data_IF_082185359532
#
_entry.id   IF_082185359532
#
_cell.length_a   1.000
_cell.length_b   1.000
_cell.length_c   1.000
_cell.angle_alpha   90.00
_cell.angle_beta   90.00
_cell.angle_gamma   90.00
#
_symmetry.space_group_name_H-M   'P 1'
#
loop_
_entity.id
_entity.type
_entity.pdbx_description
1 polymer ?
#
# COMPACT_ATOMS: atom_id res chain seq x y z
N UNK A 1 -10.27 2.25 -20.06
CA UNK A 1 -9.60 1.17 -18.54
C UNK A 1 -10.65 1.39 -17.58
N UNK A 2 -10.70 -0.12 -17.35
CA UNK A 2 -12.07 -0.71 -16.33
C UNK A 2 -11.11 -0.50 -14.96
N UNK A 3 -11.80 -0.70 -14.21
CA UNK A 3 -11.80 -0.76 -12.55
C UNK A 3 -10.54 -1.59 -12.51
N UNK A 4 -10.50 -2.61 -12.56
CA UNK A 4 -9.27 -3.33 -12.71
C UNK A 4 -7.83 -3.43 -12.85
N UNK A 5 -7.88 -2.87 -14.23
CA UNK A 5 -7.15 -1.87 -15.26
C UNK A 5 -6.67 -1.13 -14.18
N UNK A 6 -7.33 -0.32 -13.58
CA UNK A 6 -6.93 0.79 -12.78
C UNK A 6 -6.04 0.38 -11.49
N UNK A 7 -6.87 -0.31 -10.73
CA UNK A 7 -6.40 -0.46 -9.39
C UNK A 7 -4.97 -1.31 -9.52
N UNK A 8 -4.61 -2.27 -10.77
CA UNK A 8 -3.90 -3.07 -11.12
C UNK A 8 -2.83 -1.66 -11.87
N UNK A 9 -3.51 -0.65 -12.35
CA UNK A 9 -1.92 0.43 -12.81
C UNK A 9 -1.31 1.12 -11.42
N UNK A 10 -2.33 1.69 -10.32
CA UNK A 10 -2.27 1.76 -9.08
C UNK A 10 -1.00 1.06 -8.08
N UNK A 11 -1.45 -0.11 -8.30
CA UNK A 11 0.12 -1.34 -7.95
C UNK A 11 1.16 -0.65 -8.32
N UNK A 12 1.08 -0.63 -9.45
CA UNK A 12 2.00 -0.30 -10.30
C UNK A 12 3.12 0.74 -10.33
N UNK A 13 2.32 2.26 -10.34
CA UNK A 13 2.45 3.08 -8.89
C UNK A 13 3.37 3.26 -7.94
N UNK A 14 2.41 2.97 -7.16
CA UNK A 14 3.26 2.05 -5.64
C UNK A 14 4.24 1.62 -5.47
N UNK A 15 4.32 0.56 -6.19
CA UNK A 15 5.35 -0.67 -6.58
C UNK A 15 6.77 0.37 -6.74
N UNK A 16 6.57 1.48 -8.08
CA UNK A 16 7.84 2.19 -8.24
C UNK A 16 8.14 3.00 -7.15
N UNK A 17 7.37 3.93 -6.62
CA UNK A 17 8.00 4.33 -5.36
C UNK A 17 8.02 3.81 -4.34
N UNK A 18 8.08 2.21 -3.87
CA UNK A 18 8.41 1.84 -2.82
C UNK A 18 9.60 1.42 -3.30
N UNK A 19 10.14 1.16 -4.44
CA UNK A 19 11.29 1.07 -5.20
C UNK A 19 12.50 1.97 -4.74
N UNK A 20 11.92 3.23 -4.58
CA UNK A 20 12.75 4.91 -4.96
C UNK A 20 12.85 4.55 -2.97
N UNK A 21 12.04 4.48 -2.32
CA UNK A 21 12.31 4.23 -0.63
C UNK A 21 13.72 3.28 -0.58
N UNK A 22 13.55 2.27 -1.17
CA UNK A 22 14.63 1.18 -0.87
C UNK A 22 15.75 1.41 -1.17
N UNK A 23 15.74 2.10 -2.20
CA UNK A 23 17.20 2.69 -3.15
C UNK A 23 17.48 3.89 -2.26
N UNK A 24 16.62 4.79 -1.67
CA UNK A 24 17.15 5.69 -1.07
C UNK A 24 17.80 5.15 0.57
N UNK A 25 16.79 4.31 1.19
CA UNK A 25 17.21 3.40 2.09
C UNK A 25 18.88 2.85 2.38
N UNK A 26 19.64 2.26 0.91
CA UNK A 26 20.18 1.62 0.60
C UNK A 26 21.44 2.64 0.35
N UNK A 27 21.22 3.99 -0.05
CA UNK A 27 22.05 4.82 -0.26
C UNK A 27 22.45 5.73 1.15
N UNK A 28 21.52 5.44 2.15
CA UNK A 28 22.03 6.05 3.66
C UNK A 28 23.06 4.51 4.59
N UNK A 29 22.52 3.29 3.63
CA UNK A 29 23.63 2.08 4.56
C UNK A 29 25.07 2.21 3.57
N UNK A 30 25.22 3.39 2.58
CA UNK A 30 26.34 3.15 2.02
C UNK A 30 27.02 4.63 2.71
N UNK A 31 26.47 5.06 3.57
CA UNK A 31 26.76 6.58 4.08
C UNK A 31 26.71 7.74 3.26
N UNK A 32 25.52 7.60 2.04
CA UNK A 32 25.02 8.49 1.93
C UNK A 32 23.96 9.26 2.80
N UNK A 33 24.17 10.93 3.31
CA UNK A 33 23.53 11.73 3.48
C UNK A 33 21.68 11.71 3.79
N UNK A 34 20.87 11.83 4.65
CA UNK A 34 19.20 11.43 4.86
C UNK A 34 18.56 12.70 3.54
N UNK A 35 18.11 12.60 2.57
CA UNK A 35 17.57 13.44 1.92
C UNK A 35 15.32 13.81 2.54
N UNK A 36 15.84 14.37 3.75
CA UNK A 36 14.56 14.90 4.48
C UNK A 36 13.43 15.21 3.26
N UNK A 37 13.94 15.87 2.18
CA UNK A 37 12.24 16.23 1.70
C UNK A 37 12.06 15.51 0.89
N UNK A 38 12.63 14.60 0.53
CA UNK A 38 13.06 12.84 -0.57
C UNK A 38 12.15 12.36 -0.03
N UNK A 39 12.36 12.43 1.66
CA UNK A 39 11.76 10.96 2.11
C UNK A 39 10.47 11.55 2.69
N UNK A 40 9.72 13.21 2.81
CA UNK A 40 8.65 13.44 3.46
C UNK A 40 7.60 13.40 1.66
N UNK A 41 8.02 13.54 1.00
CA UNK A 41 7.05 13.14 -0.72
C UNK A 41 7.16 11.87 -0.53
N UNK A 42 8.14 10.81 -0.20
CA UNK A 42 7.79 9.39 -0.44
C UNK A 42 6.63 8.51 0.51
N UNK A 43 6.91 9.48 1.91
CA UNK A 43 6.11 9.09 3.04
C UNK A 43 4.63 9.42 2.68
N UNK A 44 4.55 10.87 2.24
CA UNK A 44 3.21 11.17 1.69
C UNK A 44 2.34 10.40 0.82
N UNK A 45 3.27 10.06 -0.07
CA UNK A 45 2.41 9.14 -1.50
C UNK A 45 2.42 8.05 -1.22
N UNK A 46 2.74 7.09 -0.13
CA UNK A 46 2.67 6.05 0.68
C UNK A 46 1.03 6.27 1.09
N UNK A 47 1.01 7.13 2.23
CA UNK A 47 0.22 7.37 3.54
C UNK A 47 -1.19 8.09 2.42
N UNK A 48 -1.22 8.80 1.30
CA UNK A 48 -2.37 9.36 0.49
C UNK A 48 -2.58 8.28 -0.31
N UNK A 49 -2.05 8.08 -1.42
CA UNK A 49 -2.00 7.60 -2.57
C UNK A 49 -2.06 6.06 -2.34
N UNK A 50 -1.15 5.14 -1.54
CA UNK A 50 -1.61 4.16 -1.66
C UNK A 50 -2.28 3.43 -0.29
N UNK A 51 -2.47 4.20 0.69
CA UNK A 51 -3.59 4.01 2.05
C UNK A 51 -4.42 4.33 1.98
N UNK A 52 -4.79 5.60 2.14
CA UNK A 52 -6.05 6.51 1.80
C UNK A 52 -6.99 6.19 0.65
N UNK A 53 -6.04 6.25 -0.62
CA UNK A 53 -6.72 6.38 -1.66
C UNK A 53 -6.71 4.69 -2.19
N UNK A 54 -6.03 4.10 -2.36
CA UNK A 54 -6.01 3.05 -3.01
C UNK A 54 -6.38 1.49 -2.10
N UNK A 55 -5.95 1.07 -0.79
CA UNK A 55 -5.88 0.03 0.15
C UNK A 55 -7.58 0.79 0.70
N UNK A 56 -7.75 1.97 0.73
CA UNK A 56 -8.97 2.59 1.01
C UNK A 56 -10.60 2.11 0.47
N UNK A 57 -9.97 2.09 -1.23
CA UNK A 57 -11.06 1.42 -2.27
C UNK A 57 -10.88 0.01 -2.28
N UNK A 58 -10.22 -0.87 -1.49
CA UNK A 58 -9.90 -2.31 -1.39
C UNK A 58 -10.80 -2.27 -0.06
N UNK A 59 -10.72 -1.85 0.96
CA UNK A 59 -11.30 -2.05 2.07
C UNK A 59 -12.89 -1.55 2.28
N UNK A 60 -13.15 -0.74 1.59
CA UNK A 60 -14.70 0.14 1.84
C UNK A 60 -15.56 -0.95 0.78
N UNK A 61 -14.96 -1.86 0.00
CA UNK A 61 -15.75 -1.30 -1.40
C UNK A 61 -15.66 -3.24 -1.75
N UNK A 62 -13.97 -2.91 -2.31
CA UNK A 62 -13.93 -4.42 -2.97
C UNK A 62 -14.04 -5.46 -1.92
N UNK A 63 -13.14 -5.45 -0.36
CA UNK A 63 -12.87 -6.57 0.25
C UNK A 63 -14.46 -6.82 1.15
N UNK A 64 -15.44 -5.89 0.93
CA UNK A 64 -17.12 -5.79 1.46
C UNK A 64 -17.62 -6.92 0.48
N UNK A 65 -17.36 -6.17 -0.58
CA UNK A 65 -18.54 -6.96 -1.98
C UNK A 65 -17.96 -8.42 -2.00
N UNK A 66 -16.23 -8.70 -1.87
CA UNK A 66 -16.11 -10.18 -1.88
C UNK A 66 -16.49 -11.28 -1.16
N UNK A 67 -16.75 -10.16 0.52
CA UNK A 67 -17.19 -11.44 1.54
C UNK A 67 -18.73 -11.47 2.21
N UNK A 68 -19.69 -10.57 0.71
CA UNK A 68 -20.66 -10.16 0.82
C UNK A 68 -21.10 -11.72 -0.10
N UNK A 69 -20.34 -12.00 -1.17
CA UNK A 69 -20.44 -13.09 -2.01
C UNK A 69 -19.97 -14.20 -2.33
N UNK A 70 -18.63 -14.23 -1.31
CA UNK A 70 -18.01 -15.58 -1.39
C UNK A 70 -18.09 -16.26 -0.44
N UNK A 71 -18.65 -15.45 1.16
CA UNK A 71 -19.06 -15.84 1.81
C UNK A 71 -17.49 -16.29 3.48
N UNK A 72 -17.27 -17.35 3.88
CA UNK A 72 -16.78 -17.64 5.10
C UNK A 72 -15.23 -17.41 4.80
N UNK A 73 -15.05 -18.41 3.35
CA UNK A 73 -14.04 -17.83 2.62
C UNK A 73 -13.17 -16.81 2.72
N UNK A 74 -13.62 -16.22 1.62
CA UNK A 74 -13.30 -15.06 1.27
C UNK A 74 -12.87 -13.69 2.68
N UNK A 75 -14.02 -14.22 3.97
CA UNK A 75 -14.06 -13.79 5.02
C UNK A 75 -12.48 -13.56 5.88
N UNK A 76 -12.35 -14.99 6.00
CA UNK A 76 -10.85 -15.21 6.47
C UNK A 76 -9.66 -15.29 5.15
N UNK A 77 -9.69 -14.58 4.24
CA UNK A 77 -8.82 -14.67 3.46
C UNK A 77 -8.62 -13.08 3.75
N UNK A 78 -9.72 -12.33 3.47
CA UNK A 78 -9.88 -10.74 3.67
C UNK A 78 -9.02 -10.37 5.25
N UNK A 79 -9.64 -10.69 6.10
CA UNK A 79 -9.46 -10.29 7.58
C UNK A 79 -8.15 -10.91 8.35
N UNK A 80 -7.49 -12.24 7.81
CA UNK A 80 -6.62 -12.31 8.40
C UNK A 80 -5.23 -12.23 7.23
N UNK A 81 -5.50 -12.18 5.61
CA UNK A 81 -4.38 -11.72 4.90
C UNK A 81 -4.53 -10.10 4.61
N UNK A 82 -5.26 -9.74 3.90
CA UNK A 82 -5.21 -8.28 3.21
C UNK A 82 -4.76 -7.27 4.41
N UNK A 83 -6.07 -7.30 5.21
CA UNK A 83 -5.96 -6.01 6.52
C UNK A 83 -4.83 -6.37 6.88
N UNK A 84 -4.00 -7.48 7.61
CA UNK A 84 -3.12 -7.03 8.24
C UNK A 84 -2.03 -6.88 6.96
N UNK A 85 -1.81 -7.01 6.63
CA UNK A 85 -0.75 -6.72 5.27
C UNK A 85 -0.89 -4.88 5.67
N UNK A 86 -2.41 -4.55 5.37
CA UNK A 86 -2.35 -3.23 5.01
C UNK A 86 -1.91 -1.95 6.49
N UNK A 87 -1.94 -2.97 7.80
CA UNK A 87 -1.35 -2.86 8.96
C UNK A 87 -0.46 -2.50 9.21
N UNK A 88 0.54 -3.38 8.64
CA UNK A 88 1.89 -3.73 8.87
C UNK A 88 2.10 -2.48 8.03
N UNK A 89 1.58 -2.14 6.46
CA UNK A 89 2.30 -1.21 5.73
C UNK A 89 2.28 0.42 6.77
N UNK A 90 1.07 0.38 7.28
CA UNK A 90 0.73 1.38 8.15
C UNK A 90 1.75 1.48 9.26
N UNK A 91 1.99 0.22 9.99
CA UNK A 91 2.99 0.06 11.12
C UNK A 91 4.04 0.80 10.52
N UNK A 92 5.15 0.10 9.31
CA UNK A 92 6.30 0.40 8.71
C UNK A 92 6.62 1.89 8.53
N UNK A 93 5.30 2.56 7.83
CA UNK A 93 5.23 4.21 8.00
C UNK A 93 5.76 5.05 8.79
N UNK A 94 4.55 4.60 10.25
CA UNK A 94 4.91 5.28 11.05
C UNK A 94 6.18 5.35 11.68
N UNK A 95 6.61 4.04 11.94
CA UNK A 95 8.04 3.75 12.47
C UNK A 95 9.43 4.46 11.30
N UNK A 96 9.14 4.40 10.04
CA UNK A 96 9.95 5.08 9.03
C UNK A 96 10.11 7.18 9.56
N UNK A 97 8.49 7.16 9.81
CA UNK A 97 8.59 9.08 9.89
C UNK A 97 9.47 8.92 11.39
N UNK A 98 9.01 8.19 12.32
CA UNK A 98 9.87 8.36 13.55
C UNK A 98 10.90 8.51 13.70
N UNK A 99 11.88 7.34 12.90
CA UNK A 99 13.19 7.00 13.13
C UNK A 99 13.81 8.41 12.17
N UNK A 100 13.19 8.75 11.39
CA UNK A 100 13.67 10.18 10.77
C UNK A 100 13.80 11.10 11.90
N UNK A 101 12.21 11.65 12.59
CA UNK A 101 12.61 12.56 13.11
C UNK A 101 13.56 12.12 14.26
N UNK A 102 13.87 10.99 14.99
CA UNK A 102 15.13 10.75 15.21
C UNK A 102 16.05 11.06 15.24
N UNK A 103 16.85 10.91 14.09
CA UNK A 103 17.94 11.00 13.27
C UNK A 103 18.31 12.41 13.13
N UNK A 104 17.21 13.14 12.91
CA UNK A 104 17.07 14.62 12.89
C UNK A 104 17.73 15.15 14.17
N UNK A 105 17.06 14.95 15.12
CA UNK A 105 17.22 14.98 16.39
C UNK A 105 18.48 14.78 17.07
N UNK A 106 19.45 14.35 16.36
CA UNK A 106 20.60 14.02 16.04
C UNK A 106 21.27 12.78 17.18
N UNK A 107 20.23 11.79 16.63
CA UNK A 107 20.42 10.33 17.10
C UNK A 107 20.83 9.24 15.94
N UNK A 108 21.73 9.54 15.74
CA UNK A 108 22.74 8.85 14.77
C UNK A 108 22.37 7.19 14.40
N UNK A 109 21.89 6.12 15.47
CA UNK A 109 21.79 4.98 15.96
C UNK A 109 20.63 4.56 15.23
N UNK A 110 19.98 5.58 15.42
CA UNK A 110 18.25 5.85 14.68
C UNK A 110 18.21 5.55 12.82
N UNK A 111 19.01 5.70 12.33
CA UNK A 111 19.55 5.37 10.66
C UNK A 111 19.28 3.73 10.84
N UNK A 112 19.73 3.11 11.52
CA UNK A 112 19.41 1.39 11.62
C UNK A 112 18.08 1.22 10.94
N UNK A 113 16.94 2.20 12.13
CA UNK A 113 15.48 1.76 12.12
C UNK A 113 14.79 2.85 10.41
N UNK A 114 15.68 3.95 10.27
CA UNK A 114 15.29 4.02 9.16
C UNK A 114 15.46 3.41 8.17
N UNK A 115 16.48 3.06 7.83
CA UNK A 115 16.86 1.42 6.45
C UNK A 115 16.23 0.55 6.93
N UNK A 116 15.59 -0.12 8.00
CA UNK A 116 14.99 -1.03 8.20
C UNK A 116 13.44 -0.99 7.73
N UNK A 117 12.90 -0.12 8.39
CA UNK A 117 11.58 0.33 8.43
C UNK A 117 11.68 1.06 6.71
N UNK A 118 12.23 1.77 6.07
CA UNK A 118 12.34 1.34 4.15
C UNK A 118 12.69 0.70 3.38
N UNK A 119 13.14 -0.46 3.98
CA UNK A 119 13.22 -1.07 2.80
C UNK A 119 12.66 -2.53 3.49
N UNK A 120 11.79 -2.19 4.32
CA UNK A 120 10.49 -3.52 4.61
C UNK A 120 9.06 -2.65 3.96
N UNK A 121 9.31 -1.61 3.77
CA UNK A 121 7.62 -1.08 3.03
C UNK A 121 7.86 -1.80 1.96
N UNK A 122 8.49 -1.35 1.46
CA UNK A 122 8.57 -1.69 -0.03
C UNK A 122 8.38 -3.68 -0.37
N UNK A 123 9.05 -4.43 0.61
CA UNK A 123 9.04 -5.83 0.20
C UNK A 123 7.47 -6.53 0.53
N UNK A 124 6.62 -5.98 1.61
CA UNK A 124 5.79 -6.27 1.88
C UNK A 124 4.84 -5.52 1.50
N UNK A 125 4.51 -4.59 0.42
CA UNK A 125 3.68 -4.14 0.00
C UNK A 125 3.86 -4.67 -1.46
N UNK A 126 4.73 -4.74 -2.20
CA UNK A 126 5.31 -5.44 -3.44
C UNK A 126 4.75 -6.72 -3.23
N UNK A 127 5.24 -7.65 -2.74
CA UNK A 127 4.21 -9.07 -2.32
C UNK A 127 2.81 -9.38 -2.18
N UNK A 128 2.18 -8.15 -0.87
CA UNK A 128 0.90 -7.77 -1.06
C UNK A 128 0.47 -7.51 -2.18
N UNK A 129 0.36 -6.58 -2.65
CA UNK A 129 -0.09 -6.32 -4.14
C UNK A 129 -0.17 -7.88 -5.14
N UNK A 130 0.92 -7.98 -5.48
CA UNK A 130 1.14 -9.32 -6.17
C UNK A 130 -0.11 -10.64 -5.35
N UNK A 131 0.31 -10.59 -4.35
CA UNK A 131 -1.23 -11.96 -3.82
C UNK A 131 -2.26 -10.59 -3.77
N UNK A 132 -2.66 -9.85 -3.78
CA UNK A 132 -4.12 -8.84 -3.97
C UNK A 132 -4.60 -8.40 -4.99
N UNK A 133 -3.24 -8.52 -6.40
CA UNK A 133 -3.60 -9.04 -7.72
C UNK A 133 -4.43 -10.44 -8.33
N UNK A 134 -3.84 -11.29 -7.58
CA UNK A 134 -4.55 -12.55 -7.51
C UNK A 134 -5.98 -12.55 -6.93
N UNK A 135 -6.03 -12.00 -5.73
CA UNK A 135 -7.57 -11.65 -5.38
C UNK A 135 -8.23 -11.05 -5.75
N UNK A 136 -8.15 -9.76 -6.44
CA UNK A 136 -8.92 -9.03 -7.20
C UNK A 136 -9.13 -9.93 -8.64
N UNK A 137 -8.21 -10.60 -9.20
CA UNK A 137 -8.88 -11.31 -10.67
C UNK A 137 -9.83 -12.38 -9.82
N UNK A 138 -9.41 -13.31 -8.51
CA UNK A 138 -10.92 -13.96 -8.10
C UNK A 138 -11.92 -13.14 -7.91
N UNK A 139 -11.81 -12.20 -7.08
CA UNK A 139 -13.39 -11.84 -6.40
C UNK A 139 -14.15 -11.80 -7.94
N UNK A 140 -13.36 -10.77 -8.43
CA UNK A 140 -14.00 -10.84 -10.05
C UNK A 140 -14.60 -12.05 -11.01
N UNK A 141 -14.01 -13.32 -11.10
CA UNK A 141 -14.54 -14.36 -12.12
C UNK A 141 -15.38 -14.63 -10.87
N UNK A 142 -16.33 -14.57 -9.84
CA UNK A 142 -17.19 -14.47 -9.04
C UNK A 142 -17.95 -14.01 -8.98
N UNK A 143 -18.15 -12.30 -8.93
CA UNK A 143 -19.02 -11.55 -8.50
C UNK A 143 -19.47 -10.66 -10.10
N UNK A 144 -20.90 -10.70 -10.40
CA UNK A 144 -21.38 -10.45 -11.43
C UNK A 144 -21.09 -9.05 -11.58
N UNK A 145 -20.89 -7.87 -10.81
CA UNK A 145 -20.75 -7.03 -10.82
C UNK A 145 -19.93 -6.32 -11.68
N UNK A 146 -18.60 -7.16 -11.62
CA UNK A 146 -17.23 -6.39 -12.21
C UNK A 146 -17.18 -7.08 -13.31
N UNK A 147 -18.35 -7.47 -14.17
CA UNK A 147 -18.53 -7.76 -15.67
C UNK A 147 -18.98 -6.35 -16.15
N UNK A 148 -19.92 -5.54 -15.27
CA UNK A 148 -20.81 -4.17 -15.64
C UNK A 148 -20.22 -3.01 -16.01
N UNK A 149 -19.95 -2.43 -16.68
CA UNK A 149 -19.03 -1.19 -17.06
C UNK A 149 -19.62 -0.08 -16.05
N UNK A 150 -20.37 0.12 -15.06
CA UNK A 150 -20.88 1.00 -14.56
C UNK A 150 -20.81 1.38 -13.35
N UNK A 151 -19.42 1.71 -12.65
CA UNK A 151 -19.41 1.89 -11.23
C UNK A 151 -19.02 3.77 -12.00
N UNK A 152 -19.45 4.72 -11.94
CA UNK A 152 -19.51 5.54 -12.18
C UNK A 152 -18.76 6.89 -11.10
N UNK A 153 -17.55 7.36 -11.74
CA UNK A 153 -16.93 8.20 -11.64
C UNK A 153 -17.39 9.45 -10.75
N UNK A 154 -17.96 9.61 -9.90
CA UNK A 154 -18.24 10.84 -9.70
C UNK A 154 -16.77 11.54 -8.28
N UNK A 155 -16.19 12.27 -9.18
CA UNK A 155 -15.38 12.95 -8.12
C UNK A 155 -15.44 13.33 -6.74
N UNK A 156 -16.87 13.38 -5.54
CA UNK A 156 -16.83 13.61 -4.58
C UNK A 156 -17.77 12.48 -3.66
N UNK A 157 -17.85 11.28 -3.90
CA UNK A 157 -18.32 10.00 -2.92
C UNK A 157 -18.00 8.67 -3.85
N UNK A 158 -16.98 8.18 -3.31
CA UNK A 158 -16.96 6.58 -4.02
C UNK A 158 -18.22 5.54 -2.78
N UNK A 159 -19.51 5.51 -4.01
CA UNK A 159 -20.49 4.13 -3.76
C UNK A 159 -20.23 3.11 -5.11
N UNK A 160 -20.09 2.21 -3.89
CA UNK A 160 -20.46 0.48 -4.76
C UNK A 160 -22.09 0.98 -4.30
#
# INVERSE_FOLDING_TARGET
>A
MNIIELMVAEHSNITRVLNVVRNASYGILKGDAINYQDFDQMIDFIKNYADVHHHGKEEKFLFKETVDNLGNLANKLVTHGMLVEHDFGRLYISELTNALLKVKDGDDMSKIDVIANGSLTPTLLIVSHKASNGFIFLSISYLPIARSTTIRYNSNEVII
#
